data_IF_008662181228
#
_entry.id   IF_008662181228
#
_cell.length_a   1.000
_cell.length_b   1.000
_cell.length_c   1.000
_cell.angle_alpha   90.00
_cell.angle_beta   90.00
_cell.angle_gamma   90.00
#
_symmetry.space_group_name_H-M   'P 1'
#
loop_
_entity.id
_entity.type
_entity.pdbx_description
1 polymer ?
#
# COMPACT_ATOMS: atom_id res chain seq x y z
N UNK A 1 24.86 -9.70 2.75
CA UNK A 1 23.86 -10.76 3.26
C UNK A 1 22.56 -10.33 2.38
N UNK A 2 21.97 -11.12 1.95
CA UNK A 2 20.59 -11.05 1.68
C UNK A 2 19.33 -11.13 2.70
N UNK A 3 19.11 -10.29 2.95
CA UNK A 3 17.93 -10.25 4.62
C UNK A 3 16.60 -11.38 4.14
N UNK A 4 16.22 -12.53 5.15
CA UNK A 4 15.67 -13.52 4.52
C UNK A 4 13.73 -12.73 4.56
N UNK A 5 13.05 -13.58 4.13
CA UNK A 5 11.87 -13.45 3.76
C UNK A 5 11.47 -12.92 5.35
N UNK A 6 11.68 -13.68 6.40
CA UNK A 6 11.09 -13.42 7.80
C UNK A 6 11.81 -11.91 8.27
N UNK A 7 13.02 -11.54 8.13
CA UNK A 7 13.53 -10.65 8.48
C UNK A 7 12.63 -9.14 7.32
N UNK A 8 12.12 -9.52 6.52
CA UNK A 8 11.71 -8.01 5.60
C UNK A 8 10.30 -8.30 5.95
N UNK A 9 9.31 -9.38 6.36
CA UNK A 9 8.29 -9.11 7.01
C UNK A 9 8.22 -8.83 8.53
N UNK A 10 9.43 -8.82 9.33
CA UNK A 10 9.27 -8.17 10.44
C UNK A 10 9.65 -6.97 10.55
N UNK A 11 10.01 -6.30 9.64
CA UNK A 11 10.97 -4.51 9.37
C UNK A 11 9.95 -4.13 8.59
N UNK A 12 8.95 -4.97 7.66
CA UNK A 12 7.65 -3.89 7.56
C UNK A 12 6.81 -4.51 8.97
N UNK A 13 6.45 -4.80 9.02
CA UNK A 13 5.68 -4.72 10.88
C UNK A 13 5.91 -3.86 11.73
N UNK A 14 7.49 -3.99 12.15
CA UNK A 14 7.70 -3.17 12.79
C UNK A 14 7.49 -1.45 12.29
N UNK A 15 7.77 -1.15 10.97
CA UNK A 15 6.99 0.13 10.38
C UNK A 15 5.43 0.27 10.53
N UNK A 16 4.73 -0.80 10.37
CA UNK A 16 3.50 -0.55 10.76
C UNK A 16 3.11 -0.10 11.90
N UNK A 17 3.76 -0.89 12.97
CA UNK A 17 3.26 -0.57 14.26
C UNK A 17 3.97 0.58 15.24
N UNK A 18 4.96 0.84 13.87
CA UNK A 18 5.49 2.35 15.14
C UNK A 18 5.29 3.70 14.14
N UNK A 19 4.89 3.44 13.23
CA UNK A 19 4.75 4.38 12.09
C UNK A 19 3.24 4.76 11.51
N UNK A 20 2.43 3.64 11.08
CA UNK A 20 1.64 3.73 10.16
C UNK A 20 -0.10 3.92 11.05
N UNK A 21 0.06 2.57 12.10
CA UNK A 21 -0.78 2.40 12.69
C UNK A 21 -1.26 3.37 14.42
N UNK A 22 0.21 4.14 14.71
CA UNK A 22 0.26 5.84 15.50
C UNK A 22 -0.87 6.58 15.34
N UNK A 23 -1.59 6.86 15.76
CA UNK A 23 -1.87 8.14 16.16
C UNK A 23 -0.96 9.77 15.26
N UNK A 24 -1.44 10.37 15.14
CA UNK A 24 -0.86 11.82 14.64
C UNK A 24 -1.61 13.03 14.26
N UNK A 25 -1.31 14.31 14.89
CA UNK A 25 -2.16 15.17 14.93
C UNK A 25 -2.38 16.19 13.67
N UNK A 26 -1.58 15.28 12.60
CA UNK A 26 -2.23 15.58 10.88
C UNK A 26 -3.35 14.92 10.70
N UNK A 27 -2.99 13.91 11.18
CA UNK A 27 -4.74 13.31 10.66
C UNK A 27 -5.48 13.28 11.99
N UNK A 28 -5.90 14.41 12.84
CA UNK A 28 -6.56 14.54 13.63
C UNK A 28 -6.75 13.16 14.85
N UNK A 29 -5.78 12.77 15.16
CA UNK A 29 -5.14 11.75 16.42
C UNK A 29 -5.60 10.42 15.69
N UNK A 30 -5.84 10.18 14.08
CA UNK A 30 -6.14 9.29 13.55
C UNK A 30 -4.48 8.62 13.11
N UNK A 31 -4.16 7.20 13.07
CA UNK A 31 -3.33 6.63 12.59
C UNK A 31 -3.23 7.49 11.15
N UNK A 32 -1.85 7.04 10.64
CA UNK A 32 -1.75 7.64 9.07
C UNK A 32 -2.10 5.83 8.15
N UNK A 33 -2.38 5.21 8.84
CA UNK A 33 -3.62 4.23 7.79
C UNK A 33 -4.52 3.68 8.90
N UNK A 34 -5.80 4.15 9.30
CA UNK A 34 -7.08 3.85 10.40
C UNK A 34 -7.05 2.38 10.41
N UNK A 35 -6.68 1.70 9.16
CA UNK A 35 -7.82 0.31 8.67
C UNK A 35 -6.08 -0.81 9.65
N UNK A 36 -5.27 -0.68 9.29
CA UNK A 36 -3.80 -1.20 9.60
C UNK A 36 -3.82 -2.00 10.20
N UNK A 37 -3.56 -1.30 12.22
CA UNK A 37 -3.97 -1.91 13.43
C UNK A 37 -4.98 -2.99 13.29
N UNK A 38 -6.06 -3.31 12.43
CA UNK A 38 -7.41 -4.46 12.87
C UNK A 38 -7.24 -4.93 11.96
N UNK A 39 -7.00 -4.87 10.62
CA UNK A 39 -6.38 -5.83 9.30
C UNK A 39 -5.16 -7.00 10.06
N UNK A 40 -4.28 -6.22 10.72
CA UNK A 40 -3.36 -6.86 11.59
C UNK A 40 -3.32 -7.85 12.55
N UNK A 41 -4.35 -7.25 13.45
CA UNK A 41 -4.73 -8.06 14.68
C UNK A 41 -5.57 -9.30 14.60
N UNK A 42 -6.05 -9.30 13.36
CA UNK A 42 -7.09 -9.93 12.39
C UNK A 42 -6.33 -11.28 11.80
N UNK A 43 -5.18 -10.71 11.57
CA UNK A 43 -4.51 -11.38 10.69
C UNK A 43 -5.27 -11.45 9.12
N UNK A 44 -5.93 -10.53 8.80
CA UNK A 44 -6.07 -10.33 7.60
C UNK A 44 -4.78 -9.53 6.39
N UNK A 45 -3.57 -9.38 6.65
CA UNK A 45 -2.70 -9.37 5.82
C UNK A 45 -2.25 -10.45 5.13
N UNK A 46 -1.62 -10.58 3.96
CA UNK A 46 -1.07 -11.47 3.11
C UNK A 46 0.54 -10.78 2.71
N UNK A 47 1.06 -11.62 3.12
CA UNK A 47 2.58 -10.47 2.93
C UNK A 47 3.09 -11.52 1.83
N UNK A 48 4.17 -11.20 0.67
CA UNK A 48 4.50 -11.85 -0.77
C UNK A 48 5.68 -11.05 -0.82
N UNK A 49 6.61 -11.73 -0.50
CA UNK A 49 8.17 -11.27 -1.08
C UNK A 49 8.26 -11.67 -2.55
N UNK A 50 8.48 -11.07 -3.55
CA UNK A 50 8.89 -11.12 -4.67
C UNK A 50 9.66 -10.13 -5.31
N UNK A 51 10.30 -10.26 -6.25
CA UNK A 51 10.99 -9.56 -7.18
C UNK A 51 10.19 -8.93 -7.93
N UNK A 52 10.33 -7.69 -8.12
CA UNK A 52 10.13 -6.87 -9.65
C UNK A 52 11.07 -5.46 -9.84
N UNK A 53 10.77 -5.11 -11.04
CA UNK A 53 12.05 -3.99 -11.46
C UNK A 53 11.07 -3.26 -12.52
N UNK A 54 11.65 -2.16 -13.24
CA UNK A 54 10.64 -0.88 -13.95
C UNK A 54 10.33 -1.53 -15.13
N UNK A 55 11.43 -2.77 -15.49
CA UNK A 55 10.75 -4.13 -16.73
C UNK A 55 9.57 -4.75 -16.65
N UNK A 56 8.99 -5.41 -14.97
CA UNK A 56 8.08 -6.14 -15.09
C UNK A 56 7.24 -5.65 -15.74
N UNK A 57 6.96 -7.25 -16.38
CA UNK A 57 5.62 -7.03 -17.01
C UNK A 57 4.64 -7.91 -16.30
N UNK A 58 3.26 -7.21 -16.05
CA UNK A 58 1.94 -8.01 -15.48
C UNK A 58 1.41 -9.12 -16.17
N UNK A 59 1.96 -10.28 -16.79
CA UNK A 59 1.50 -11.37 -17.41
C UNK A 59 0.90 -12.06 -16.67
N UNK A 60 -0.54 -12.77 -16.93
CA UNK A 60 -1.46 -13.68 -16.17
C UNK A 60 -0.45 -14.62 -15.25
N UNK A 61 0.52 -14.94 -16.03
CA UNK A 61 1.21 -16.24 -15.59
C UNK A 61 2.55 -15.94 -14.38
N UNK A 62 2.90 -14.69 -14.20
CA UNK A 62 3.42 -14.06 -13.46
C UNK A 62 3.58 -14.44 -12.17
N UNK A 63 4.20 -14.51 -11.67
CA UNK A 63 4.35 -14.63 -10.19
C UNK A 63 3.10 -13.84 -9.01
N UNK A 64 3.53 -12.75 -9.57
CA UNK A 64 2.66 -11.13 -8.87
C UNK A 64 1.21 -11.34 -9.35
N UNK A 65 0.84 -11.88 -10.84
CA UNK A 65 -0.36 -11.70 -11.10
C UNK A 65 -0.90 -13.02 -10.69
N UNK A 66 -0.60 -14.14 -10.16
CA UNK A 66 -0.96 -15.80 -9.63
C UNK A 66 -0.95 -14.95 -8.12
N UNK A 67 -0.40 -14.20 -7.27
CA UNK A 67 -0.42 -13.78 -5.74
C UNK A 67 -1.53 -13.02 -5.69
N UNK A 68 -2.00 -11.65 -6.42
CA UNK A 68 -3.38 -11.07 -6.86
C UNK A 68 -4.26 -12.08 -7.30
N UNK A 69 -4.42 -13.02 -8.14
CA UNK A 69 -5.64 -13.80 -8.43
C UNK A 69 -5.51 -14.68 -6.96
N UNK A 70 -4.89 -15.07 -6.17
CA UNK A 70 -5.04 -15.57 -5.32
C UNK A 70 -5.87 -15.36 -4.02
N UNK A 71 -4.65 -13.16 -4.00
CA UNK A 71 -5.24 -12.49 -2.99
C UNK A 71 -7.53 -11.97 -3.05
N UNK A 72 -7.61 -12.37 -4.58
CA UNK A 72 -9.16 -11.51 -5.25
C UNK A 72 -9.54 -12.95 -4.58
N UNK A 73 -9.71 -13.83 -4.50
CA UNK A 73 -9.98 -15.35 -4.04
C UNK A 73 -10.02 -15.52 -2.42
N UNK A 74 -9.72 -14.78 -1.88
CA UNK A 74 -9.20 -15.31 -0.20
C UNK A 74 -9.72 -14.76 0.65
N UNK A 75 -9.95 -14.88 1.78
CA UNK A 75 -10.46 -13.71 2.70
C UNK A 75 -9.73 -12.41 3.25
N UNK A 76 -8.16 -12.42 2.86
CA UNK A 76 -7.57 -11.77 3.17
C UNK A 76 -7.98 -10.16 2.42
N UNK A 77 -7.91 -9.27 3.43
CA UNK A 77 -8.32 -7.65 3.37
C UNK A 77 -7.10 -6.92 1.98
N UNK A 78 -5.86 -7.09 2.94
CA UNK A 78 -4.34 -6.37 2.19
C UNK A 78 -3.79 -7.08 2.27
N UNK A 79 -3.05 -7.36 0.73
CA UNK A 79 -2.20 -8.20 0.15
C UNK A 79 -0.68 -7.01 0.38
N UNK A 80 0.39 -7.15 0.55
CA UNK A 80 1.63 -6.32 0.76
C UNK A 80 2.34 -7.19 0.26
N UNK A 81 2.98 -6.54 -1.07
CA UNK A 81 4.07 -7.09 -2.02
C UNK A 81 5.36 -6.42 -1.55
N UNK A 82 6.20 -6.95 -1.19
CA UNK A 82 7.60 -6.66 -0.92
C UNK A 82 8.67 -6.90 -1.42
N UNK A 83 9.52 -6.19 -2.50
CA UNK A 83 10.69 -6.50 -2.89
C UNK A 83 12.08 -6.53 -2.18
N UNK A 84 12.77 -7.51 -2.35
CA UNK A 84 13.61 -8.22 -1.27
C UNK A 84 14.99 -7.12 -1.53
N UNK A 85 15.42 -7.31 -2.59
CA UNK A 85 16.46 -5.71 -3.16
C UNK A 85 15.76 -4.20 -2.87
N UNK A 86 16.46 -3.57 -2.45
CA UNK A 86 16.30 -1.65 -1.63
C UNK A 86 16.34 -1.52 -3.16
N UNK A 87 17.27 -1.38 -3.93
CA UNK A 87 17.92 -0.77 -5.07
C UNK A 87 17.18 -1.09 -6.33
N UNK A 88 16.25 -2.15 -6.37
CA UNK A 88 15.65 -3.13 -8.08
C UNK A 88 14.64 -1.67 -8.47
N UNK A 89 14.40 -1.01 -7.87
CA UNK A 89 13.44 0.77 -8.27
C UNK A 89 13.58 1.25 -7.77
N UNK A 90 13.26 2.60 -8.58
CA UNK A 90 13.30 3.83 -7.91
C UNK A 90 11.99 4.63 -7.22
N UNK A 91 11.60 4.93 -6.28
CA UNK A 91 10.20 5.65 -6.08
C UNK A 91 9.26 6.13 -7.25
N UNK A 92 10.06 6.80 -8.19
CA UNK A 92 9.48 7.22 -9.49
C UNK A 92 9.02 5.99 -10.39
N UNK A 93 9.44 4.91 -10.12
CA UNK A 93 9.33 3.77 -11.52
C UNK A 93 8.51 2.83 -10.84
N UNK A 94 7.99 2.71 -9.04
CA UNK A 94 7.50 2.05 -8.88
C UNK A 94 6.23 2.73 -8.23
N UNK A 95 5.85 4.03 -8.36
CA UNK A 95 4.50 4.56 -9.43
C UNK A 95 3.99 4.21 -10.41
N UNK A 96 5.00 4.24 -11.63
CA UNK A 96 4.51 3.59 -13.34
C UNK A 96 4.45 2.36 -12.93
N UNK A 97 4.84 2.03 -12.42
CA UNK A 97 4.66 0.30 -12.39
C UNK A 97 3.14 0.54 -11.81
N UNK A 98 2.90 1.14 -10.67
CA UNK A 98 1.66 0.39 -9.83
C UNK A 98 0.73 1.31 -10.64
N UNK A 99 0.79 2.19 -11.77
CA UNK A 99 -0.18 3.09 -12.06
C UNK A 99 -0.70 2.17 -13.30
N UNK A 100 0.25 0.94 -14.28
CA UNK A 100 0.10 0.27 -15.02
C UNK A 100 -0.53 -0.91 -14.28
N UNK A 101 -0.53 -1.36 -12.77
CA UNK A 101 -0.92 -2.54 -12.39
C UNK A 101 -2.83 -2.57 -12.57
N UNK A 102 -3.02 -1.00 -12.07
CA UNK A 102 -4.13 -0.35 -11.29
C UNK A 102 -4.78 -0.82 -12.49
N UNK A 103 -4.50 -0.53 -13.83
CA UNK A 103 -4.96 -0.34 -14.91
C UNK A 103 -5.61 -1.81 -15.28
N UNK A 104 -4.65 -2.74 -14.81
CA UNK A 104 -5.10 -4.52 -14.67
C UNK A 104 -5.56 -5.10 -14.28
N UNK A 105 -5.76 -4.97 -12.86
CA UNK A 105 -6.20 -5.49 -11.79
C UNK A 105 -7.69 -4.50 -11.23
N UNK A 106 -8.21 -3.53 -11.78
CA UNK A 106 -9.18 -2.63 -11.70
C UNK A 106 -10.59 -3.70 -12.09
N UNK A 107 -10.63 -4.79 -12.96
CA UNK A 107 -11.73 -5.44 -13.37
C UNK A 107 -12.03 -6.18 -11.95
N UNK A 108 -10.99 -6.79 -11.11
CA UNK A 108 -10.74 -7.98 -10.05
C UNK A 108 -11.63 -6.57 -8.76
N UNK A 109 -11.69 -5.66 -9.10
CA UNK A 109 -11.95 -4.81 -7.78
C UNK A 109 -11.33 -4.47 -6.82
N UNK A 110 -9.85 -4.56 -7.46
CA UNK A 110 -8.96 -4.09 -6.86
C UNK A 110 -8.22 -3.15 -6.65
N UNK A 111 -7.13 -2.46 -6.13
CA UNK A 111 -6.86 -1.05 -6.04
C UNK A 111 -5.60 -1.74 -5.60
N UNK A 112 -3.70 -0.71 -5.61
CA UNK A 112 -2.83 -0.95 -5.56
C UNK A 112 -2.24 0.54 -5.09
N UNK A 113 -1.59 0.47 -4.17
CA UNK A 113 -1.33 1.43 -4.03
C UNK A 113 0.77 1.50 -3.86
N UNK A 114 1.60 2.28 -4.00
CA UNK A 114 3.01 2.04 -4.28
C UNK A 114 3.54 2.63 -3.09
N UNK A 115 4.64 1.81 -2.26
CA UNK A 115 5.25 2.20 -1.09
C UNK A 115 6.88 2.45 -1.70
N UNK A 116 7.85 2.73 -1.04
CA UNK A 116 9.54 3.13 -1.47
C UNK A 116 10.09 3.61 -0.21
N UNK A 117 10.88 3.33 0.14
CA UNK A 117 11.83 4.03 1.35
C UNK A 117 11.68 5.01 1.05
N UNK A 118 12.59 6.32 -0.34
CA UNK A 118 12.12 7.10 -0.88
C UNK A 118 11.17 7.79 -1.33
N UNK A 119 9.67 7.14 -0.99
CA UNK A 119 8.51 8.00 -1.34
C UNK A 119 7.98 9.35 -0.93
N UNK A 120 8.47 10.20 -1.88
CA UNK A 120 7.77 11.46 -1.19
C UNK A 120 6.32 11.87 -0.71
N UNK A 121 5.07 11.04 -1.28
CA UNK A 121 4.05 11.78 -0.97
C UNK A 121 3.81 11.32 0.74
N UNK A 122 3.84 13.29 1.26
CA UNK A 122 3.93 13.70 1.96
C UNK A 122 2.52 14.45 2.11
N UNK A 123 2.24 14.42 3.01
CA UNK A 123 1.10 15.08 4.23
C UNK A 123 1.58 16.36 5.53
N UNK A 124 1.74 17.07 4.93
CA UNK A 124 2.26 18.42 6.44
C UNK A 124 3.07 17.84 7.00
N UNK A 125 4.13 17.55 6.52
CA UNK A 125 5.60 17.25 6.81
C UNK A 125 5.48 15.59 7.20
N UNK A 126 4.43 14.83 6.86
CA UNK A 126 4.27 13.20 6.94
C UNK A 126 4.33 12.43 5.99
N UNK A 127 5.67 11.75 5.37
CA UNK A 127 5.88 10.99 4.42
C UNK A 127 5.37 9.66 4.55
N UNK A 128 3.94 9.42 4.20
CA UNK A 128 3.25 8.57 4.67
C UNK A 128 3.74 7.08 3.96
N UNK A 129 4.28 6.83 3.02
CA UNK A 129 4.46 5.67 2.09
C UNK A 129 5.83 5.32 1.90
N UNK A 130 6.88 6.15 3.29
CA UNK A 130 8.09 5.22 3.54
C UNK A 130 8.54 3.91 3.84
N UNK A 131 7.93 2.97 3.27
CA UNK A 131 8.17 1.55 3.60
C UNK A 131 9.74 1.47 3.93
N UNK A 132 10.06 0.11 4.24
CA UNK A 132 11.55 -0.11 4.41
C UNK A 132 11.72 -0.43 3.34
N UNK A 133 11.44 -1.64 2.42
CA UNK A 133 11.82 -1.79 0.98
C UNK A 133 10.61 -1.16 0.34
N UNK A 134 10.90 -1.79 -1.14
CA UNK A 134 10.44 -0.76 -2.24
C UNK A 134 9.05 -2.03 -2.44
N UNK A 135 7.60 -1.25 -2.54
CA UNK A 135 6.61 -2.44 -2.31
C UNK A 135 5.12 -1.88 -3.30
N UNK A 136 4.14 -2.42 -2.92
CA UNK A 136 2.95 -2.09 -2.43
C UNK A 136 1.94 -2.80 -2.33
N UNK A 137 0.91 -2.25 -1.80
CA UNK A 137 0.09 -2.74 -1.24
C UNK A 137 -1.49 -3.29 -2.35
N UNK A 138 -2.42 -4.40 -2.50
CA UNK A 138 -2.98 -4.08 -3.08
C UNK A 138 -4.42 -4.67 -1.92
N UNK A 139 -5.62 -4.17 -2.01
CA UNK A 139 -6.55 -3.72 -1.41
C UNK A 139 -7.97 -4.09 -2.08
N UNK A 140 -9.06 -4.43 -1.28
CA UNK A 140 -10.19 -4.28 -2.17
C UNK A 140 -11.03 -3.04 -2.06
N UNK A 141 -11.18 -2.90 -3.29
CA UNK A 141 -11.56 -1.23 -4.02
C UNK A 141 -13.35 -1.08 -3.21
N UNK A 142 -13.91 -2.24 -3.36
CA UNK A 142 -15.24 -1.87 -2.51
C UNK A 142 -15.57 -1.79 -1.08
N UNK A 143 -14.20 -1.85 -0.32
CA UNK A 143 -14.16 -1.74 0.98
C UNK A 143 -13.36 0.05 1.73
N UNK A 144 -12.69 -0.19 0.25
CA UNK A 144 -11.59 1.74 0.19
C UNK A 144 -12.63 3.30 0.24
N UNK A 145 -13.77 2.67 -0.63
CA UNK A 145 -14.75 3.73 -1.03
C UNK A 145 -15.62 4.00 0.50
N UNK A 146 -16.02 3.10 1.10
CA UNK A 146 -16.67 3.44 2.46
C UNK A 146 -16.05 3.89 3.47
N UNK A 147 -15.20 3.23 3.58
CA UNK A 147 -13.62 3.53 4.38
C UNK A 147 -13.66 5.05 4.27
N UNK A 148 -13.25 5.11 3.21
CA UNK A 148 -12.59 7.07 2.68
C UNK A 148 -14.01 8.05 2.82
N UNK A 149 -15.34 7.76 2.84
CA UNK A 149 -16.58 8.30 3.48
C UNK A 149 -16.67 8.55 4.46
N UNK A 150 -16.47 7.49 5.34
CA UNK A 150 -16.61 7.77 6.95
C UNK A 150 -15.62 8.80 7.43
N UNK A 151 -14.11 8.27 6.74
CA UNK A 151 -12.98 9.84 7.03
C UNK A 151 -13.37 10.98 6.57
N UNK A 152 -14.25 11.26 5.74
CA UNK A 152 -14.72 12.19 4.64
C UNK A 152 -15.33 13.64 5.86
N UNK A 153 -15.95 12.90 6.87
CA UNK A 153 -16.91 13.04 7.88
C UNK A 153 -16.47 13.25 8.93
N UNK A 154 -14.71 13.23 8.80
CA UNK A 154 -13.82 13.74 9.99
C UNK A 154 -13.20 14.71 9.31
N UNK A 155 -12.22 15.09 10.48
CA UNK A 155 -10.84 16.02 9.74
C UNK A 155 -9.77 15.61 9.88
N UNK A 156 -9.66 14.36 9.03
CA UNK A 156 -8.65 13.20 8.94
C UNK A 156 -8.24 13.90 7.46
N UNK A 157 -9.08 14.45 6.50
CA UNK A 157 -8.07 14.64 5.53
C UNK A 157 -8.24 16.36 5.24
N UNK A 158 -8.37 17.05 6.29
CA UNK A 158 -8.08 18.49 6.47
C UNK A 158 -6.70 18.93 5.88
N UNK A 159 -5.69 18.35 5.92
CA UNK A 159 -4.43 18.70 5.98
C UNK A 159 -3.56 18.40 4.26
N UNK A 160 -4.78 17.70 3.81
CA UNK A 160 -4.31 17.24 2.51
C UNK A 160 -5.09 18.01 1.36
N UNK A 161 -3.88 18.31 0.26
CA UNK A 161 -4.44 19.01 -0.86
C UNK A 161 -5.14 18.23 -1.76
N UNK A 162 -5.83 19.15 -3.09
CA UNK A 162 -6.61 18.08 -3.62
C UNK A 162 -6.05 17.52 -4.76
N UNK A 163 -4.48 17.68 -5.16
CA UNK A 163 -3.82 16.87 -5.82
C UNK A 163 -3.78 15.96 -5.00
N UNK A 164 -3.41 15.65 -3.84
CA UNK A 164 -3.15 14.32 -3.22
C UNK A 164 -4.10 13.15 -2.89
N UNK A 165 -5.40 14.08 -3.02
CA UNK A 165 -6.75 13.28 -2.74
C UNK A 165 -6.52 12.55 -3.84
N UNK A 166 -6.38 12.96 -5.24
CA UNK A 166 -6.86 12.60 -6.50
C UNK A 166 -5.62 11.65 -6.98
N UNK A 167 -4.34 11.49 -6.26
CA UNK A 167 -3.23 10.86 -6.42
C UNK A 167 -3.09 9.73 -5.51
N UNK A 168 -4.16 9.76 -4.63
CA UNK A 168 -4.58 8.72 -3.61
C UNK A 168 -5.19 7.90 -4.28
N UNK A 169 -5.93 8.30 -5.43
CA UNK A 169 -6.68 7.29 -6.09
C UNK A 169 -8.15 6.61 -5.45
N UNK A 170 -8.25 6.85 -4.76
CA UNK A 170 -9.91 6.39 -4.17
C UNK A 170 -10.79 7.35 -4.82
N UNK A 171 -11.43 7.03 -5.41
CA UNK A 171 -13.00 7.23 -6.40
C UNK A 171 -14.02 8.45 -5.11
N UNK A 172 -13.46 9.89 -5.24
CA UNK A 172 -14.51 10.86 -4.53
C UNK A 172 -15.78 11.19 -5.77
N UNK A 173 -17.09 11.33 -5.01
CA UNK A 173 -18.47 11.75 -4.94
C UNK A 173 -18.33 13.49 -5.55
#
# INVERSE_FOLDING_TARGET
>A
MSESDTEIIESTLRWMTEFVELPHPVFSDLPVCPFAKKARLANQILFKIEPFSALTQFEADSAIMKSIHQFANSEFEIMVVINPDKTAISAPQTKELMDKLNTQISELGLLAFHTHPEEDFNIDGIHTRRMPYPGFTVQVNSKLKPASDVLEKTEYYKNWTAQQLKDFGIPRN
#
